data_IF_235313283645
#
_entry.id   IF_235313283645
#
_cell.length_a   1.000
_cell.length_b   1.000
_cell.length_c   1.000
_cell.angle_alpha   90.00
_cell.angle_beta   90.00
_cell.angle_gamma   90.00
#
_symmetry.space_group_name_H-M   'P 1'
#
loop_
_entity.id
_entity.type
_entity.pdbx_description
1 polymer ?
#
# COMPACT_ATOMS: atom_id res chain seq x y z
N UNK A 1 -6.74 -12.25 12.01
CA UNK A 1 -6.01 -12.05 11.40
C UNK A 1 -5.65 -10.99 10.80
N UNK A 2 -4.22 -10.84 10.05
CA UNK A 2 -3.48 -9.39 10.00
C UNK A 2 -3.08 -8.96 11.60
N UNK A 3 -2.90 -9.74 12.36
CA UNK A 3 -2.18 -9.79 13.91
C UNK A 3 -0.61 -9.06 13.66
N UNK A 4 -0.24 -8.66 14.54
CA UNK A 4 0.66 -8.29 14.91
C UNK A 4 1.51 -6.93 13.83
N UNK A 5 0.66 -6.57 12.84
CA UNK A 5 1.42 -5.22 12.30
C UNK A 5 0.86 -4.31 13.38
N UNK A 6 2.12 -3.00 13.21
CA UNK A 6 2.57 -2.31 14.06
C UNK A 6 2.81 -1.17 13.47
N UNK A 7 2.64 0.14 13.60
CA UNK A 7 2.89 1.46 13.29
C UNK A 7 3.94 2.21 14.07
N UNK A 8 4.05 1.78 16.04
CA UNK A 8 4.05 2.45 16.76
C UNK A 8 3.35 4.01 17.16
N UNK A 9 2.75 4.41 16.30
CA UNK A 9 2.13 5.47 16.52
C UNK A 9 0.55 5.58 16.97
N UNK A 10 0.42 6.00 18.18
CA UNK A 10 -0.63 6.26 18.74
C UNK A 10 -1.45 7.54 18.95
N UNK A 11 -0.95 8.14 17.72
CA UNK A 11 -2.12 9.25 17.21
C UNK A 11 -3.07 8.29 16.58
N UNK A 12 -2.64 7.57 15.66
CA UNK A 12 -4.05 6.86 15.07
C UNK A 12 -5.04 5.51 15.82
N UNK A 13 -5.77 5.66 15.37
CA UNK A 13 -7.17 4.39 16.07
C UNK A 13 -6.94 3.84 15.84
N UNK A 14 -6.76 3.13 14.49
CA UNK A 14 -6.17 2.06 13.72
C UNK A 14 -5.12 1.11 14.67
N UNK A 15 -3.74 1.32 14.96
CA UNK A 15 -3.02 1.25 16.04
C UNK A 15 -3.77 0.71 17.66
N UNK A 16 -4.31 1.45 17.92
CA UNK A 16 -5.11 0.41 19.11
C UNK A 16 -5.88 -0.26 19.28
N UNK A 17 -6.90 -0.04 18.12
CA UNK A 17 -7.48 -1.21 17.33
C UNK A 17 -6.98 -2.49 17.35
N UNK A 18 -5.56 -2.60 16.79
CA UNK A 18 -4.75 -3.38 16.68
C UNK A 18 -4.31 -3.92 17.93
N UNK A 19 -3.80 -3.44 18.73
CA UNK A 19 -3.13 -4.25 19.87
C UNK A 19 -4.16 -4.50 20.64
N UNK A 20 -5.25 -4.07 20.49
CA UNK A 20 -6.55 -4.37 21.32
C UNK A 20 -7.37 -5.72 21.04
N UNK A 21 -7.10 -5.81 19.72
CA UNK A 21 -7.83 -7.08 19.11
C UNK A 21 -6.51 -8.15 19.32
N UNK A 22 -5.54 -8.24 19.14
CA UNK A 22 -4.96 -8.68 18.81
C UNK A 22 -4.47 -9.48 20.38
N UNK A 23 -4.55 -9.17 21.77
CA UNK A 23 -4.69 -9.22 22.97
C UNK A 23 -5.80 -9.63 23.52
N UNK A 24 -6.60 -9.20 22.67
CA UNK A 24 -8.24 -10.02 23.32
C UNK A 24 -8.46 -11.51 22.27
N UNK A 25 -7.44 -11.40 21.34
CA UNK A 25 -7.83 -12.92 20.14
C UNK A 25 -7.23 -13.78 21.15
N UNK A 26 -8.32 -15.23 20.76
CA UNK A 26 -7.63 -16.80 21.21
C UNK A 26 -6.36 -17.29 20.35
N UNK A 27 -6.47 -16.52 18.95
CA UNK A 27 -5.40 -16.64 17.68
C UNK A 27 -5.38 -15.95 16.94
N UNK A 28 -3.81 -15.58 16.98
CA UNK A 28 -3.32 -14.26 16.00
C UNK A 28 -2.63 -14.81 14.55
N UNK A 29 -3.12 -14.67 13.93
CA UNK A 29 -2.65 -15.03 12.25
C UNK A 29 -1.81 -13.85 11.90
N UNK A 30 -0.51 -13.97 11.78
CA UNK A 30 0.10 -12.89 11.18
C UNK A 30 0.51 -12.97 10.15
N UNK A 31 0.61 -11.85 9.03
CA UNK A 31 0.74 -11.87 8.29
C UNK A 31 2.73 -12.01 7.65
N UNK A 32 3.70 -11.86 8.47
CA UNK A 32 4.71 -11.90 7.88
C UNK A 32 5.53 -12.01 9.63
N UNK A 33 7.23 -12.11 9.04
CA UNK A 33 7.97 -12.49 10.31
C UNK A 33 8.32 -11.35 11.43
N UNK A 34 7.81 -10.45 10.73
CA UNK A 34 8.23 -8.82 11.64
C UNK A 34 6.88 -8.62 12.63
N UNK A 35 5.57 -8.73 11.45
CA UNK A 35 4.57 -9.21 12.56
C UNK A 35 4.40 -10.42 14.04
N UNK A 36 5.02 -11.54 13.37
CA UNK A 36 5.52 -12.32 14.39
C UNK A 36 6.45 -11.86 15.38
N UNK A 37 7.33 -11.33 15.59
CA UNK A 37 8.44 -10.82 16.21
C UNK A 37 7.30 -9.69 17.34
N UNK A 38 6.75 -8.83 17.05
CA UNK A 38 5.93 -7.99 17.94
C UNK A 38 4.55 -8.68 18.51
N UNK A 39 4.38 -9.90 18.04
CA UNK A 39 3.32 -10.52 18.89
C UNK A 39 4.31 -11.03 19.78
N UNK A 40 5.47 -11.95 19.68
CA UNK A 40 6.13 -12.22 20.68
C UNK A 40 6.91 -11.08 21.83
N UNK A 41 7.23 -10.05 21.64
CA UNK A 41 7.42 -8.76 22.22
C UNK A 41 6.22 -8.55 23.30
N UNK A 42 5.35 -8.53 22.86
CA UNK A 42 3.50 -8.47 23.34
C UNK A 42 3.49 -9.58 24.55
N UNK A 43 3.91 -10.48 24.37
CA UNK A 43 3.85 -11.95 24.91
C UNK A 43 2.56 -12.95 24.36
N UNK A 44 2.44 -12.64 23.24
CA UNK A 44 1.40 -13.22 22.23
C UNK A 44 2.18 -14.64 21.70
N UNK A 45 3.60 -14.67 21.87
CA UNK A 45 4.01 -16.01 20.76
C UNK A 45 3.36 -17.29 21.07
N UNK A 46 2.56 -17.57 22.22
CA UNK A 46 1.97 -18.85 22.19
C UNK A 46 0.78 -19.01 21.40
N UNK A 47 0.13 -18.33 20.86
CA UNK A 47 -1.03 -18.18 20.13
C UNK A 47 -1.16 -17.56 18.81
N UNK A 48 0.35 -17.22 18.67
CA UNK A 48 0.96 -16.47 17.19
C UNK A 48 1.31 -17.70 16.43
N UNK A 49 0.63 -17.44 14.96
CA UNK A 49 1.05 -18.41 13.78
C UNK A 49 1.11 -17.52 12.33
N UNK A 50 2.48 -17.44 12.13
CA UNK A 50 2.82 -16.96 10.49
C UNK A 50 1.79 -17.60 9.39
N UNK A 51 0.82 -16.49 8.94
CA UNK A 51 0.05 -17.45 7.86
C UNK A 51 0.20 -17.16 6.26
N UNK A 52 1.01 -15.40 6.44
CA UNK A 52 1.14 -15.12 5.24
C UNK A 52 0.02 -13.57 5.59
N UNK A 53 -0.02 -13.02 4.23
CA UNK A 53 -0.97 -11.88 4.14
C UNK A 53 -1.95 -12.52 2.97
N UNK A 54 -3.39 -12.52 3.28
CA UNK A 54 -4.65 -12.70 2.35
C UNK A 54 -4.74 -11.45 1.27
N UNK A 55 -3.74 -10.72 1.45
CA UNK A 55 -4.54 -9.52 0.10
C UNK A 55 -3.57 -9.38 -0.86
N UNK A 56 -2.14 -10.09 -0.68
CA UNK A 56 -1.57 -10.71 -1.21
C UNK A 56 -2.02 -11.69 -2.13
N UNK A 57 -2.48 -12.59 -1.84
CA UNK A 57 -3.06 -13.80 -2.40
C UNK A 57 -4.34 -13.28 -3.50
N UNK A 58 -4.90 -12.27 -3.05
CA UNK A 58 -5.73 -11.32 -4.07
C UNK A 58 -4.93 -10.71 -5.20
N UNK A 59 -3.87 -10.08 -4.48
CA UNK A 59 -3.29 -9.07 -5.36
C UNK A 59 -2.60 -10.17 -6.35
N UNK A 60 -1.80 -11.00 -5.97
CA UNK A 60 -1.19 -11.87 -7.46
C UNK A 60 -2.52 -12.55 -8.40
N UNK A 61 -3.36 -12.95 -8.01
CA UNK A 61 -4.60 -13.52 -8.76
C UNK A 61 -5.19 -12.32 -9.75
N UNK A 62 -5.61 -11.49 -9.36
CA UNK A 62 -5.72 -9.98 -9.81
C UNK A 62 -4.60 -9.65 -10.77
N UNK A 63 -3.26 -9.61 -10.34
CA UNK A 63 -2.12 -9.55 -11.15
C UNK A 63 -1.99 -10.19 -12.63
N UNK A 64 -1.99 -11.91 -12.37
CA UNK A 64 -2.00 -13.06 -13.28
C UNK A 64 -3.48 -12.51 -14.20
N UNK A 65 -4.47 -12.43 -13.82
CA UNK A 65 -5.44 -12.26 -14.99
C UNK A 65 -4.78 -11.00 -15.83
N UNK A 66 -4.38 -9.46 -15.24
CA UNK A 66 -4.48 -8.27 -15.70
C UNK A 66 -3.35 -8.49 -16.93
N UNK A 67 -2.33 -9.51 -16.62
CA UNK A 67 -1.61 -9.65 -17.22
C UNK A 67 -1.70 -10.61 -18.65
N UNK A 68 -3.08 -11.47 -18.33
CA UNK A 68 -3.79 -12.32 -19.35
C UNK A 68 -4.54 -11.53 -20.24
N UNK A 69 -4.88 -10.22 -19.91
CA UNK A 69 -5.98 -9.40 -20.17
C UNK A 69 -5.47 -7.83 -20.08
N UNK A 70 -4.14 -7.29 -21.21
CA UNK A 70 -3.95 -6.34 -20.69
C UNK A 70 -5.47 -4.99 -20.70
N UNK A 71 -5.03 -4.01 -20.19
CA UNK A 71 -5.90 -2.91 -20.66
C UNK A 71 -5.68 -1.37 -20.60
N UNK A 72 -5.63 -0.89 -21.45
CA UNK A 72 -5.46 1.06 -21.18
C UNK A 72 -6.00 0.94 -19.80
N UNK A 73 -4.30 2.31 -19.78
CA UNK A 73 -4.71 2.97 -18.65
C UNK A 73 -5.46 4.40 -18.84
N UNK A 74 -6.79 5.28 -18.60
CA UNK A 74 -7.33 5.72 -18.71
C UNK A 74 -6.17 7.55 -18.72
N UNK A 75 -6.05 8.11 -19.47
CA UNK A 75 -5.51 9.31 -19.52
C UNK A 75 -3.44 9.04 -19.47
N UNK A 76 -3.62 7.95 -20.14
CA UNK A 76 -2.26 7.65 -20.62
C UNK A 76 -2.25 6.66 -22.46
N UNK A 77 -1.48 7.66 -22.97
CA UNK A 77 -1.29 7.11 -24.39
C UNK A 77 -0.53 6.02 -24.64
N UNK A 78 -0.29 4.71 -25.33
CA UNK A 78 -0.19 3.69 -25.64
C UNK A 78 1.21 3.98 -26.06
N UNK A 79 2.44 3.21 -24.87
CA UNK A 79 4.00 3.20 -24.84
C UNK A 79 4.44 4.56 -24.30
N UNK A 80 2.95 5.60 -23.33
CA UNK A 80 3.79 6.44 -22.43
C UNK A 80 4.26 6.49 -21.12
N UNK A 81 5.24 6.60 -20.58
CA UNK A 81 5.37 6.47 -19.34
C UNK A 81 4.86 6.79 -18.32
N UNK A 82 4.42 6.86 -17.26
CA UNK A 82 3.49 7.50 -16.76
C UNK A 82 3.71 7.10 -14.85
N UNK A 83 3.75 7.62 -14.16
CA UNK A 83 3.65 7.54 -12.15
C UNK A 83 1.99 7.64 -12.18
N UNK A 84 2.09 6.25 -11.21
CA UNK A 84 0.78 6.51 -10.39
C UNK A 84 0.75 7.12 -9.48
N UNK A 85 -0.77 7.78 -8.96
CA UNK A 85 -0.15 8.67 -7.39
C UNK A 85 -1.63 8.49 -7.02
N UNK A 86 -1.59 8.30 -5.74
CA UNK A 86 -2.80 8.39 -4.48
C UNK A 86 -2.45 9.35 -3.98
N UNK A 87 -3.47 10.39 -3.50
CA UNK A 87 -3.09 11.00 -2.04
C UNK A 87 -4.92 11.10 -1.80
N UNK A 88 -5.13 10.74 0.00
CA UNK A 88 -5.81 10.77 0.32
C UNK A 88 -6.42 10.72 1.52
N UNK A 89 -5.12 10.74 2.45
CA UNK A 89 -5.25 10.53 3.93
C UNK A 89 -5.14 11.86 4.39
N UNK A 90 -6.12 12.18 5.53
CA UNK A 90 -6.29 13.64 6.36
C UNK A 90 -5.24 13.61 6.77
N UNK A 91 -3.87 13.53 7.16
CA UNK A 91 -2.26 14.27 7.38
C UNK A 91 -2.20 15.02 5.91
N UNK A 92 -2.65 14.72 4.72
CA UNK A 92 -1.86 15.39 3.63
C UNK A 92 -3.07 15.93 2.92
N UNK A 93 -4.41 15.99 3.67
CA UNK A 93 -5.45 16.45 2.80
C UNK A 93 -6.53 17.23 3.35
N UNK A 94 -5.93 17.46 4.98
CA UNK A 94 -6.86 18.28 5.53
C UNK A 94 -6.40 19.66 5.91
N UNK A 95 -4.64 19.85 5.56
CA UNK A 95 -4.34 21.14 5.85
C UNK A 95 -3.94 21.92 3.83
N UNK A 96 -4.79 22.27 3.90
CA UNK A 96 -5.20 22.79 2.23
C UNK A 96 -3.73 23.13 1.87
N UNK A 97 -2.65 23.87 2.75
CA UNK A 97 -1.39 24.33 2.04
C UNK A 97 -0.83 23.38 1.51
N UNK A 98 -0.39 21.93 2.54
CA UNK A 98 -0.01 20.99 2.37
C UNK A 98 -0.33 20.04 1.48
N UNK A 99 -1.70 19.82 0.87
CA UNK A 99 -2.10 19.56 -0.28
C UNK A 99 -1.76 19.78 -1.30
N UNK A 100 -1.84 20.95 -1.59
CA UNK A 100 -1.80 22.13 -2.47
C UNK A 100 -0.19 21.94 -3.25
N UNK A 101 0.63 21.84 -2.06
CA UNK A 101 2.09 21.49 -2.02
C UNK A 101 2.26 20.05 -2.66
N UNK A 102 1.70 19.03 -1.95
CA UNK A 102 2.06 17.89 -2.75
C UNK A 102 1.42 17.93 -4.47
N UNK A 103 0.42 18.16 -4.45
CA UNK A 103 0.04 18.31 -5.56
C UNK A 103 0.75 18.92 -6.76
N UNK A 104 1.37 19.99 -6.37
CA UNK A 104 2.70 21.34 -7.12
C UNK A 104 3.94 20.31 -7.42
N UNK A 105 3.99 19.73 -6.31
CA UNK A 105 5.48 18.28 -6.70
C UNK A 105 5.10 17.21 -7.36
N UNK A 106 3.84 16.72 -7.12
CA UNK A 106 3.50 15.73 -8.27
C UNK A 106 3.36 16.56 -9.63
N UNK A 107 2.51 18.01 -9.96
CA UNK A 107 2.40 18.34 -11.28
C UNK A 107 3.73 18.91 -11.55
N UNK A 108 4.88 18.88 -11.31
CA UNK A 108 6.45 19.31 -11.44
C UNK A 108 7.14 18.13 -12.11
N UNK A 109 6.63 16.88 -11.92
CA UNK A 109 7.77 15.82 -12.30
C UNK A 109 7.82 16.03 -13.80
N UNK A 110 9.28 15.30 -14.21
CA UNK A 110 9.42 15.30 -15.41
C UNK A 110 8.49 14.75 -16.78
N UNK A 111 7.52 13.56 -15.98
CA UNK A 111 6.66 12.79 -16.79
C UNK A 111 5.39 12.68 -16.16
N UNK A 112 4.41 12.36 -17.10
CA UNK A 112 2.96 12.17 -16.63
C UNK A 112 2.78 11.48 -15.61
N UNK A 113 1.78 12.13 -14.53
CA UNK A 113 1.20 11.69 -13.22
C UNK A 113 0.21 11.58 -13.48
N UNK A 114 -0.80 9.80 -12.81
CA UNK A 114 -1.81 9.83 -13.02
C UNK A 114 -2.53 9.41 -11.77
N UNK A 115 -3.55 10.39 -11.50
CA UNK A 115 -4.22 10.86 -10.00
C UNK A 115 -5.83 10.22 -10.06
N UNK A 116 -6.10 8.84 -9.82
CA UNK A 116 -7.69 8.80 -9.40
C UNK A 116 -7.78 9.65 -7.89
N UNK A 117 -8.90 10.61 -8.68
CA UNK A 117 -9.73 10.97 -7.47
C UNK A 117 -10.45 11.01 -6.82
N UNK A 118 -9.57 10.55 -5.45
CA UNK A 118 -10.83 10.25 -4.42
C UNK A 118 -11.90 11.30 -4.27
N UNK A 119 -13.12 10.42 -4.17
CA UNK A 119 -14.38 11.97 -3.47
C UNK A 119 -14.00 13.23 -2.67
N UNK A 120 -13.16 12.40 -2.04
CA UNK A 120 -12.43 13.23 -0.07
C UNK A 120 -11.99 14.31 -1.29
N UNK A 121 -10.87 14.19 -1.89
CA UNK A 121 -9.74 14.72 -2.43
C UNK A 121 -10.77 16.05 -3.53
N UNK A 122 -11.47 15.64 -4.05
CA UNK A 122 -12.70 16.13 -5.00
C UNK A 122 -13.51 17.04 -4.21
N UNK A 123 -14.47 17.01 -3.35
CA UNK A 123 -15.01 17.65 -2.47
C UNK A 123 -14.06 19.15 -1.55
N UNK A 124 -12.71 18.64 -0.87
CA UNK A 124 -11.61 19.71 -0.57
C UNK A 124 -11.48 20.32 -1.98
N UNK A 125 -10.93 19.99 -2.87
CA UNK A 125 -10.85 20.89 -4.08
C UNK A 125 -11.75 21.96 -4.35
N UNK A 126 -12.88 21.49 -4.56
CA UNK A 126 -14.29 22.17 -4.63
C UNK A 126 -14.38 23.00 -3.60
N UNK A 127 -14.30 22.92 -1.96
CA UNK A 127 -14.44 23.60 -0.69
C UNK A 127 -13.48 24.69 -1.07
N UNK A 128 -12.21 24.44 -1.11
CA UNK A 128 -10.93 25.28 -1.28
C UNK A 128 -10.91 25.89 -2.61
N UNK A 129 -11.56 25.81 -3.59
CA UNK A 129 -11.69 27.07 -4.69
C UNK A 129 -10.21 26.82 -5.23
N UNK A 130 -9.30 25.20 -5.62
CA UNK A 130 -8.31 25.15 -6.30
C UNK A 130 -8.67 23.87 -7.50
N UNK A 131 -7.43 24.02 -8.21
CA UNK A 131 -7.75 22.68 -9.25
C UNK A 131 -6.88 21.87 -8.77
N UNK A 132 -7.61 20.33 -8.83
CA UNK A 132 -6.41 19.16 -8.76
C UNK A 132 -5.22 18.90 -9.56
N UNK A 133 -5.63 19.02 -11.12
CA UNK A 133 -4.98 18.93 -12.19
C UNK A 133 -3.91 20.44 -12.35
N UNK A 134 -2.74 19.98 -12.98
CA UNK A 134 -1.98 20.89 -12.94
C UNK A 134 -0.63 20.29 -13.49
N UNK A 135 0.23 21.03 -14.56
CA UNK A 135 1.46 20.97 -14.92
C UNK A 135 1.44 19.01 -15.71
N UNK A 136 1.99 18.29 -15.13
CA UNK A 136 1.91 17.14 -15.60
C UNK A 136 0.77 16.03 -14.85
N UNK A 137 0.41 16.55 -13.42
CA UNK A 137 -0.71 15.51 -13.34
C UNK A 137 -2.07 15.51 -13.51
N UNK A 138 -2.54 14.86 -14.39
CA UNK A 138 -3.98 14.66 -14.95
C UNK A 138 -4.45 13.77 -13.96
N UNK A 139 -5.73 13.95 -13.94
CA UNK A 139 -6.81 13.37 -13.09
C UNK A 139 -7.42 12.53 -14.03
N UNK A 140 -8.07 11.62 -12.78
CA UNK A 140 -8.76 10.57 -13.84
C UNK A 140 -10.48 10.12 -12.47
N UNK A 141 -11.22 9.49 -13.32
CA UNK A 141 -12.43 9.07 -11.80
C UNK A 141 -11.16 7.50 -11.62
N UNK A 142 -12.14 7.23 -9.84
CA UNK A 142 -11.66 6.44 -9.33
C UNK A 142 -11.20 4.99 -10.19
N UNK A 143 -10.55 4.07 -9.83
CA UNK A 143 -10.53 2.56 -10.60
C UNK A 143 -10.56 1.90 -9.76
N UNK A 144 -11.53 0.78 -10.86
CA UNK A 144 -11.81 -0.68 -10.27
C UNK A 144 -10.58 -1.38 -9.69
N UNK A 145 -10.83 -2.06 -8.56
CA UNK A 145 -9.12 -3.07 -8.11
C UNK A 145 -8.43 -3.26 -9.19
N UNK A 146 -8.80 -4.24 -10.18
CA UNK A 146 -8.28 -4.86 -11.12
C UNK A 146 -7.45 -3.73 -12.22
N UNK A 147 -8.29 -2.81 -12.60
CA UNK A 147 -7.57 -1.53 -13.45
C UNK A 147 -6.64 -0.39 -12.57
N UNK A 148 -6.93 -0.84 -11.22
CA UNK A 148 -5.91 -0.25 -10.08
C UNK A 148 -4.38 -0.55 -10.17
N UNK A 149 -4.32 -2.51 -10.34
CA UNK A 149 -3.64 -3.29 -10.45
C UNK A 149 -2.99 -3.12 -11.87
N UNK A 150 -3.58 -2.76 -12.98
CA UNK A 150 -3.12 -2.99 -14.02
C UNK A 150 -2.17 -1.59 -14.38
N UNK A 151 -2.75 -0.46 -13.68
CA UNK A 151 -2.15 1.04 -13.64
C UNK A 151 -1.05 1.21 -13.00
N UNK A 152 -0.69 0.20 -11.79
CA UNK A 152 0.22 0.05 -10.88
C UNK A 152 1.66 -1.09 -11.61
N UNK A 153 1.15 -2.20 -12.10
CA UNK A 153 1.75 -3.15 -12.69
C UNK A 153 2.58 -2.08 -14.20
N UNK A 154 2.27 -1.26 -14.47
CA UNK A 154 2.91 -0.56 -15.60
C UNK A 154 3.37 0.94 -15.67
N UNK A 155 3.05 1.37 -14.30
CA UNK A 155 3.80 2.13 -14.18
C UNK A 155 5.27 2.22 -13.84
N UNK A 156 5.91 3.15 -14.21
CA UNK A 156 7.19 3.82 -13.67
C UNK A 156 7.49 3.98 -12.46
N UNK A 157 6.37 4.40 -11.78
CA UNK A 157 6.67 4.43 -10.25
C UNK A 157 5.43 4.47 -9.33
N UNK A 158 5.32 4.47 -7.94
CA UNK A 158 4.04 4.75 -7.45
C UNK A 158 4.23 5.86 -6.66
N UNK A 159 3.49 6.99 -6.49
CA UNK A 159 3.27 8.29 -4.85
C UNK A 159 2.21 7.97 -4.73
N UNK A 160 2.51 7.23 -3.03
CA UNK A 160 0.92 7.39 -2.30
C UNK A 160 1.18 7.63 -0.72
N UNK A 161 -0.02 8.05 -0.31
CA UNK A 161 0.11 7.90 0.93
C UNK A 161 -0.55 6.43 1.93
N UNK A 162 -1.19 5.67 0.75
CA UNK A 162 -2.30 4.61 1.09
C UNK A 162 -1.34 3.48 1.43
N UNK A 163 -1.96 2.72 3.25
CA UNK A 163 -0.78 1.42 3.23
C UNK A 163 -0.59 0.43 2.55
N UNK A 164 -2.01 -0.06 1.45
CA UNK A 164 -1.92 -1.21 1.03
C UNK A 164 -1.62 -0.92 -0.77
N UNK A 165 -1.63 0.31 -1.28
CA UNK A 165 -1.08 0.84 -2.43
C UNK A 165 0.16 0.58 -2.17
N UNK A 166 1.34 0.78 -0.99
CA UNK A 166 2.76 0.81 -0.78
C UNK A 166 3.08 -0.97 -0.98
N UNK A 167 2.60 -1.65 -0.61
CA UNK A 167 3.00 -3.09 0.04
C UNK A 167 2.68 -3.96 -1.63
N UNK A 168 1.37 -3.04 -2.28
CA UNK A 168 0.62 -4.04 -3.48
C UNK A 168 1.76 -3.69 -4.77
N UNK A 169 2.31 -2.55 -4.86
CA UNK A 169 3.43 -1.80 -5.52
C UNK A 169 4.61 -2.88 -5.59
N UNK A 170 5.14 -2.97 -4.23
CA UNK A 170 5.97 -3.95 -4.08
C UNK A 170 5.53 -5.46 -4.52
N UNK A 171 4.62 -6.39 -4.07
CA UNK A 171 4.36 -6.74 -4.47
C UNK A 171 4.17 -7.47 -6.21
N UNK A 172 3.98 -6.47 -7.19
CA UNK A 172 3.77 -5.99 -8.57
C UNK A 172 5.08 -5.53 -9.34
N UNK A 173 6.03 -5.46 -8.20
CA UNK A 173 7.77 -4.96 -8.87
C UNK A 173 7.54 -3.44 -9.00
N UNK A 174 6.92 -2.72 -8.77
CA UNK A 174 6.70 -1.39 -8.91
C UNK A 174 7.41 -0.67 -7.83
N UNK A 175 8.50 0.45 -7.81
CA UNK A 175 9.10 1.08 -7.05
C UNK A 175 8.02 2.16 -6.84
N UNK A 176 8.09 2.51 -4.97
CA UNK A 176 6.78 3.00 -4.75
C UNK A 176 7.70 4.28 -3.92
N UNK A 177 7.14 5.59 -3.74
CA UNK A 177 7.24 6.47 -3.17
C UNK A 177 6.25 7.02 -1.94
N UNK A 178 6.57 6.98 -0.66
CA UNK A 178 5.35 7.08 0.33
C UNK A 178 5.30 8.60 1.22
N UNK A 179 4.13 9.09 1.09
CA UNK A 179 4.32 10.46 1.82
C UNK A 179 3.48 10.24 2.88
N UNK A 180 4.33 9.94 3.84
CA UNK A 180 4.25 9.56 5.24
C UNK A 180 5.54 9.34 5.82
N UNK A 181 5.14 9.98 7.34
CA UNK A 181 6.62 10.05 7.99
C UNK A 181 6.72 8.57 8.47
N UNK A 182 6.10 7.64 8.87
CA UNK A 182 6.09 6.08 9.19
C UNK A 182 5.39 5.16 8.14
N UNK A 183 6.05 3.68 7.87
CA UNK A 183 4.90 2.23 7.32
C UNK A 183 4.69 1.06 8.52
N UNK A 184 3.57 0.75 8.29
CA UNK A 184 3.71 -0.52 9.06
C UNK A 184 4.20 -1.57 8.12
N UNK A 185 4.75 -1.47 7.31
CA UNK A 185 5.04 -2.39 5.84
C UNK A 185 6.78 -2.24 5.63
N UNK A 186 7.50 -2.30 6.44
CA UNK A 186 8.80 -2.02 6.86
C UNK A 186 9.98 -2.75 6.23
N UNK A 187 9.47 -4.27 5.81
CA UNK A 187 9.99 -4.84 4.71
C UNK A 187 10.18 -4.23 2.93
N UNK A 188 9.29 -3.27 3.13
CA UNK A 188 9.49 -2.72 1.35
C UNK A 188 10.20 -1.92 1.17
N UNK A 189 10.58 -0.80 2.71
CA UNK A 189 11.64 0.34 2.82
C UNK A 189 12.86 -0.72 2.83
N UNK A 190 13.45 -1.40 3.47
CA UNK A 190 14.45 -2.25 4.16
C UNK A 190 14.39 -2.44 2.82
N UNK A 191 13.84 -3.50 2.15
CA UNK A 191 14.36 -3.85 0.68
C UNK A 191 14.63 -2.77 -0.91
N UNK A 192 14.40 -1.59 -0.21
CA UNK A 192 14.94 -0.53 -1.27
C UNK A 192 13.64 -0.20 -1.78
N UNK A 193 12.23 -0.94 -2.55
CA UNK A 193 10.79 -1.10 -2.79
C UNK A 193 10.52 0.42 -2.54
N UNK A 194 10.34 0.88 -1.39
CA UNK A 194 9.79 1.85 -1.22
C UNK A 194 10.88 2.65 -0.78
N UNK A 195 10.33 4.44 -0.75
CA UNK A 195 11.06 5.06 0.30
C UNK A 195 10.03 6.21 0.81
N UNK A 196 10.49 6.63 1.73
CA UNK A 196 9.36 7.57 2.50
C UNK A 196 9.91 9.08 2.70
N UNK A 197 8.68 9.69 1.81
CA UNK A 197 9.22 11.35 1.42
C UNK A 197 8.11 12.15 2.00
N UNK A 198 8.05 12.15 3.45
CA UNK A 198 7.24 12.66 4.20
C UNK A 198 6.51 14.47 3.85
N UNK A 199 7.69 14.85 3.10
CA UNK A 199 8.02 16.34 2.91
C UNK A 199 7.13 16.83 1.45
N UNK A 200 7.05 15.27 0.46
CA UNK A 200 7.63 15.56 -0.57
C UNK A 200 7.81 16.97 -1.49
N UNK A 201 9.36 16.66 -1.18
CA UNK A 201 10.27 17.37 -1.33
C UNK A 201 11.17 17.11 -2.56
N UNK A 202 11.45 15.67 -2.36
CA UNK A 202 11.98 14.46 -3.44
C UNK A 202 11.27 13.84 -4.74
N UNK A 203 10.02 14.05 -4.47
CA UNK A 203 8.87 13.20 -5.56
C UNK A 203 9.76 12.65 -6.83
N UNK A 204 10.27 13.72 -7.00
CA UNK A 204 10.87 13.46 -8.35
C UNK A 204 12.26 12.25 -9.25
N UNK A 205 12.57 12.14 -7.97
CA UNK A 205 13.96 11.82 -7.88
C UNK A 205 13.85 10.58 -7.36
N UNK A 206 12.62 10.50 -6.10
CA UNK A 206 12.30 8.85 -5.69
C UNK A 206 11.41 8.44 -6.88
N UNK A 207 10.68 8.79 -7.55
CA UNK A 207 9.44 7.94 -8.07
C UNK A 207 9.92 7.34 -8.99
N UNK A 208 11.29 7.68 -9.91
CA UNK A 208 11.82 7.27 -10.80
C UNK A 208 13.32 7.01 -10.81
N UNK A 209 13.56 6.59 -9.70
CA UNK A 209 14.66 5.21 -9.23
C UNK A 209 15.06 4.23 -9.55
N UNK A 210 16.34 3.97 -10.19
CA UNK A 210 16.69 2.24 -10.54
C UNK A 210 15.56 1.61 -9.15
N UNK A 211 14.88 0.28 -10.01
CA UNK A 211 14.70 -0.74 -8.99
C UNK A 211 16.01 -1.48 -8.15
N UNK A 212 16.07 -1.90 -7.21
CA UNK A 212 16.69 -2.24 -6.28
C UNK A 212 16.93 -3.40 -7.05
N UNK A 213 18.42 -4.04 -6.55
CA UNK A 213 19.10 -5.12 -7.23
C UNK A 213 18.94 -6.04 -6.23
N UNK A 214 18.57 -7.36 -6.91
CA UNK A 214 18.60 -8.75 -6.06
C UNK A 214 16.58 -9.25 -6.08
N UNK A 215 16.52 -10.50 -5.29
CA UNK A 215 15.58 -10.88 -5.53
C UNK A 215 14.49 -10.27 -4.17
N UNK A 216 13.51 -9.57 -4.17
CA UNK A 216 12.69 -9.13 -3.15
C UNK A 216 12.44 -10.17 -2.42
N UNK A 217 12.36 -11.16 -2.54
CA UNK A 217 11.66 -12.29 -1.88
C UNK A 217 10.05 -12.73 -1.84
N UNK A 218 9.77 -13.20 -0.29
CA UNK A 218 8.43 -13.22 -0.32
C UNK A 218 8.08 -13.03 0.94
N UNK A 219 8.34 -11.77 1.51
CA UNK A 219 8.03 -11.07 2.85
C UNK A 219 5.99 -11.40 3.23
N UNK A 220 5.60 -11.29 2.87
CA UNK A 220 4.32 -11.38 2.49
C UNK A 220 3.36 -12.44 2.30
N UNK A 221 4.37 -13.67 2.18
CA UNK A 221 3.71 -15.20 1.29
C UNK A 221 3.79 -15.32 0.15
N UNK A 222 4.08 -16.74 -0.71
CA UNK A 222 3.41 -17.00 -2.10
C UNK A 222 2.25 -16.68 -2.63
N UNK A 223 1.33 -16.42 -1.95
CA UNK A 223 0.05 -15.94 -2.74
C UNK A 223 -0.84 -17.47 -1.56
N UNK A 224 -0.50 -18.38 -0.64
CA UNK A 224 -1.61 -19.50 -0.08
C UNK A 224 -1.89 -18.72 1.26
N UNK A 225 -1.98 -17.72 1.47
CA UNK A 225 -2.11 -17.14 2.54
C UNK A 225 -3.41 -17.39 3.52
N UNK A 226 -4.40 -17.55 2.35
CA UNK A 226 -5.95 -18.43 2.89
C UNK A 226 -5.88 -19.62 3.07
N UNK A 227 -5.02 -20.38 2.23
CA UNK A 227 -5.17 -22.01 2.64
C UNK A 227 -4.35 -21.97 3.94
N UNK A 228 -3.49 -21.23 4.42
CA UNK A 228 -2.98 -21.70 5.48
C UNK A 228 -3.74 -21.03 6.64
N UNK A 229 -4.28 -20.26 6.73
CA UNK A 229 -5.65 -19.48 7.42
C UNK A 229 -6.39 -20.91 7.69
N UNK A 230 -7.07 -21.41 6.86
CA UNK A 230 -8.11 -22.36 6.30
C UNK A 230 -7.62 -23.34 7.36
N UNK A 231 -6.17 -23.96 7.08
CA UNK A 231 -5.60 -25.31 7.38
C UNK A 231 -5.50 -24.79 8.99
N UNK A 232 -4.93 -23.87 9.82
CA UNK A 232 -5.01 -23.31 11.02
C UNK A 232 -6.27 -23.87 11.89
N UNK A 233 -7.01 -22.43 11.31
CA UNK A 233 -8.49 -22.66 11.73
C UNK A 233 -8.99 -24.04 11.88
N UNK A 234 -8.54 -24.82 10.96
CA UNK A 234 -9.44 -26.01 10.71
C UNK A 234 -8.67 -27.27 12.33
N UNK A 235 -7.70 -27.52 12.63
CA UNK A 235 -7.20 -27.72 13.27
C UNK A 235 -6.88 -27.23 14.65
N UNK A 236 -7.67 -25.97 14.92
CA UNK A 236 -8.20 -25.29 16.40
C UNK A 236 -8.98 -25.89 16.52
N UNK A 237 -10.41 -25.75 15.31
CA UNK A 237 -11.66 -26.30 15.71
C UNK A 237 -12.22 -27.82 16.15
N UNK A 238 -10.30 -28.78 15.74
CA UNK A 238 -10.44 -30.20 15.98
C UNK A 238 -9.88 -30.38 17.49
N UNK A 239 -9.53 -29.10 18.14
CA UNK A 239 -8.80 -29.29 19.40
C UNK A 239 -9.80 -29.20 20.57
N UNK A 240 -10.87 -28.08 20.47
CA UNK A 240 -11.83 -27.67 21.55
C UNK A 240 -12.65 -29.10 21.31
N UNK A 241 -12.81 -30.17 20.05
CA UNK A 241 -13.72 -30.93 20.33
C UNK A 241 -13.50 -32.47 21.03
N UNK A 242 -11.92 -31.94 21.50
CA UNK A 242 -11.24 -33.18 22.35
C UNK A 242 -11.46 -33.27 23.58
#
# INVERSE_FOLDING_TARGET
>A
LEAGLRSFNRRMPEEHNRVLTDHAADLCLAPTEVAMGHLADEGLAARAVLVGDVMTDVCLQVHDSVLANPRPVPGVEVGEEYVMATIHRADNTDDPKRLVHILDALGSLDRKVILPVHPRLRARAESDGFTVARGNLTTIDPLAYPDMVNAVTNAAGVITDSGGLQKEAFLLGTICTTVRTETEWVETVENGWNVLDPDAEHLGEYATRPHPEGDPGYPYGDGKAARNVATVLLKAGERDRS
#
